data_IF_268551489427
#
_entry.id   IF_268551489427
#
_cell.length_a   1.000
_cell.length_b   1.000
_cell.length_c   1.000
_cell.angle_alpha   90.00
_cell.angle_beta   90.00
_cell.angle_gamma   90.00
#
_symmetry.space_group_name_H-M   'P 1'
#
loop_
_entity.id
_entity.type
_entity.pdbx_description
1 polymer ?
#
# COMPACT_ATOMS: atom_id res chain seq x y z
N UNK A 1 23.24 10.24 3.39
CA UNK A 1 22.49 9.46 2.05
C UNK A 1 23.46 8.37 2.32
N UNK A 2 24.15 7.45 3.04
CA UNK A 2 24.73 6.77 3.31
C UNK A 2 23.70 5.13 3.84
N UNK A 3 22.60 5.69 4.34
CA UNK A 3 21.48 4.91 5.00
C UNK A 3 21.27 3.94 4.35
N UNK A 4 20.97 3.64 3.35
CA UNK A 4 20.58 3.31 1.96
C UNK A 4 21.28 1.88 1.91
N UNK A 5 22.70 2.14 1.66
CA UNK A 5 23.72 1.91 1.36
C UNK A 5 23.88 0.66 2.02
N UNK A 6 23.38 0.42 3.50
CA UNK A 6 24.21 -0.67 4.21
C UNK A 6 23.05 -2.10 3.66
N UNK A 7 22.19 -2.07 3.02
CA UNK A 7 21.66 -3.17 2.55
C UNK A 7 22.60 -3.89 1.21
N UNK A 8 22.39 -5.36 1.29
CA UNK A 8 22.78 -6.02 -0.09
C UNK A 8 22.09 -5.44 -1.52
N UNK A 9 22.84 -5.08 -2.14
CA UNK A 9 22.37 -5.14 -3.61
C UNK A 9 21.04 -6.59 -3.87
N UNK A 10 21.63 -7.44 -3.54
CA UNK A 10 20.29 -8.33 -4.04
C UNK A 10 18.91 -8.61 -3.09
N UNK A 11 19.64 -7.98 -2.04
CA UNK A 11 18.08 -7.65 -0.93
C UNK A 11 17.05 -6.59 -1.12
N UNK A 12 18.03 -5.23 -2.13
CA UNK A 12 17.29 -3.90 -2.81
C UNK A 12 16.71 -4.82 -4.13
N UNK A 13 16.96 -5.65 -4.61
CA UNK A 13 16.62 -6.03 -5.88
C UNK A 13 15.30 -6.80 -5.55
N UNK A 14 15.35 -7.51 -4.86
CA UNK A 14 14.28 -8.56 -4.33
C UNK A 14 12.97 -7.73 -3.75
N UNK A 15 13.45 -6.86 -3.36
CA UNK A 15 12.03 -5.54 -2.52
C UNK A 15 11.99 -4.97 -3.65
N UNK A 16 12.72 -4.53 -4.58
CA UNK A 16 11.92 -4.01 -5.99
C UNK A 16 10.95 -4.29 -6.92
N UNK A 17 11.41 -5.73 -7.17
CA UNK A 17 10.75 -6.82 -7.55
C UNK A 17 9.27 -6.95 -6.90
N UNK A 18 9.51 -7.18 -5.38
CA UNK A 18 8.56 -7.32 -4.72
C UNK A 18 7.39 -6.41 -4.70
N UNK A 19 8.13 -5.38 -4.78
CA UNK A 19 7.21 -3.84 -5.18
C UNK A 19 6.55 -4.09 -6.13
N UNK A 20 7.48 -3.98 -7.63
CA UNK A 20 6.87 -4.05 -8.60
C UNK A 20 5.35 -5.24 -9.05
N UNK A 21 5.73 -6.54 -8.11
CA UNK A 21 4.66 -7.27 -8.28
C UNK A 21 3.29 -6.86 -7.33
N UNK A 22 3.47 -6.41 -6.63
CA UNK A 22 2.21 -5.76 -5.85
C UNK A 22 1.92 -4.62 -6.55
N UNK A 23 2.33 -3.34 -7.09
CA UNK A 23 2.17 -2.64 -7.82
C UNK A 23 1.00 -3.03 -9.46
N UNK A 24 1.72 -4.41 -9.82
CA UNK A 24 1.15 -5.02 -10.94
C UNK A 24 -0.23 -5.25 -10.52
N UNK A 25 -0.32 -5.81 -9.42
CA UNK A 25 -1.61 -6.64 -8.93
C UNK A 25 -2.82 -5.57 -8.64
N UNK A 26 -2.06 -4.46 -7.95
CA UNK A 26 -3.14 -3.43 -7.49
C UNK A 26 -3.84 -2.65 -8.65
N UNK A 27 -2.77 -2.46 -10.27
CA UNK A 27 -3.35 -2.19 -11.27
C UNK A 27 -4.57 -2.75 -12.20
N UNK A 28 -4.58 -4.57 -11.40
CA UNK A 28 -5.36 -5.44 -12.54
C UNK A 28 -6.57 -5.30 -11.34
N UNK A 29 -5.91 -5.34 -10.10
CA UNK A 29 -7.14 -4.99 -9.40
C UNK A 29 -8.36 -4.22 -9.13
N UNK A 30 -7.35 -2.83 -9.45
CA UNK A 30 -8.20 -1.43 -9.39
C UNK A 30 -8.76 -1.48 -10.96
N UNK A 31 -9.09 -1.68 -11.62
CA UNK A 31 -9.38 -2.20 -13.47
C UNK A 31 -10.18 -3.15 -12.69
N UNK A 32 -10.34 -4.20 -12.43
CA UNK A 32 -11.77 -5.03 -12.27
C UNK A 32 -12.26 -4.03 -11.41
N UNK A 33 -12.23 -3.33 -10.03
CA UNK A 33 -13.33 -2.62 -9.64
C UNK A 33 -13.89 -2.03 -10.09
N UNK A 34 -13.22 -0.95 -11.00
CA UNK A 34 -14.14 -0.11 -12.00
C UNK A 34 -15.06 -0.64 -12.97
N UNK A 35 -14.66 -1.98 -13.61
CA UNK A 35 -14.91 -2.26 -14.59
C UNK A 35 -16.45 -2.84 -13.62
N UNK A 36 -16.93 -3.66 -12.58
CA UNK A 36 -17.48 -3.82 -11.60
C UNK A 36 -18.38 -3.22 -10.93
N UNK A 37 -18.16 -2.03 -10.78
CA UNK A 37 -18.89 -0.37 -10.35
C UNK A 37 -19.51 0.00 -11.82
N UNK A 38 -19.07 0.33 -12.95
CA UNK A 38 -19.91 0.32 -13.75
C UNK A 38 -20.97 -0.56 -14.90
N UNK A 39 -20.42 -1.82 -14.19
CA UNK A 39 -21.87 -3.05 -14.87
C UNK A 39 -23.04 -2.13 -13.96
N UNK A 40 -23.25 -2.03 -13.18
CA UNK A 40 -23.98 -2.02 -12.39
C UNK A 40 -25.39 -0.31 -12.31
N UNK A 41 -25.74 -0.54 -12.70
CA UNK A 41 -26.15 0.55 -12.52
C UNK A 41 -27.78 0.50 -12.04
N UNK A 42 -28.87 1.97 -11.32
CA UNK A 42 -29.92 2.07 -10.89
C UNK A 42 -31.15 1.40 -11.96
N UNK A 43 -31.18 1.47 -13.02
CA UNK A 43 -32.02 0.29 -13.86
C UNK A 43 -31.97 -1.02 -13.55
N UNK A 44 -31.26 -1.21 -12.81
CA UNK A 44 -31.61 -2.90 -12.38
C UNK A 44 -31.96 -3.39 -10.99
N UNK A 45 -32.38 -2.26 -10.48
CA UNK A 45 -33.00 -2.62 -9.09
C UNK A 45 -34.39 -1.61 -9.23
N UNK A 46 -35.23 -2.31 -9.13
CA UNK A 46 -36.37 -1.24 -9.26
C UNK A 46 -37.01 -1.03 -7.79
N UNK A 47 -36.46 -1.61 -6.49
CA UNK A 47 -37.07 -1.47 -5.23
C UNK A 47 -35.86 -0.82 -4.33
N UNK A 48 -36.82 -0.38 -3.65
CA UNK A 48 -35.90 0.34 -2.49
C UNK A 48 -34.64 -0.44 -2.03
N UNK A 49 -35.15 -1.10 -1.34
CA UNK A 49 -34.16 -2.28 -0.95
C UNK A 49 -33.48 -2.86 -1.79
N UNK A 50 -33.01 -2.96 -3.11
CA UNK A 50 -32.41 -3.25 -3.85
C UNK A 50 -31.34 -2.12 -4.19
N UNK A 51 -31.92 -1.37 -3.89
CA UNK A 51 -30.80 0.32 -4.44
C UNK A 51 -30.27 0.37 -2.80
N UNK A 52 -30.70 0.00 -1.89
CA UNK A 52 -29.89 -0.15 -0.16
C UNK A 52 -28.59 -0.62 -0.75
N UNK A 53 -28.61 -2.43 -0.97
CA UNK A 53 -27.95 -3.07 -1.25
C UNK A 53 -26.88 -2.66 -1.94
N UNK A 54 -27.24 -2.18 -3.16
CA UNK A 54 -26.65 -1.50 -4.09
C UNK A 54 -25.47 -0.65 -3.87
N UNK A 55 -26.15 0.50 -3.00
CA UNK A 55 -25.15 2.04 -2.31
C UNK A 55 -23.87 1.01 -1.08
N UNK A 56 -24.74 0.21 -0.49
CA UNK A 56 -23.99 -0.64 0.44
C UNK A 56 -22.41 -1.10 -0.31
N UNK A 57 -22.99 -1.82 -1.40
CA UNK A 57 -21.70 -2.68 -2.38
C UNK A 57 -21.04 -1.59 -2.77
N UNK A 58 -21.49 -0.37 -3.46
CA UNK A 58 -20.79 0.22 -4.00
C UNK A 58 -19.86 1.15 -3.38
N UNK A 59 -19.95 1.43 -2.17
CA UNK A 59 -19.90 2.31 -0.59
C UNK A 59 -18.61 1.58 -0.26
N UNK A 60 -18.51 0.28 -0.33
CA UNK A 60 -17.58 -1.09 0.41
C UNK A 60 -16.17 -1.08 -0.86
N UNK A 61 -16.91 -1.19 -2.19
CA UNK A 61 -15.98 -0.79 -2.93
C UNK A 61 -15.28 0.44 -3.35
N UNK A 62 -15.91 1.77 -3.14
CA UNK A 62 -15.04 2.72 -2.82
C UNK A 62 -14.05 2.86 -1.90
N UNK A 63 -14.02 2.54 -0.26
CA UNK A 63 -13.14 2.33 0.57
C UNK A 63 -11.78 1.41 -0.10
N UNK A 64 -12.57 0.35 -0.40
CA UNK A 64 -11.67 -0.74 -0.84
C UNK A 64 -10.71 0.00 -2.06
N UNK A 65 -10.84 0.64 -2.91
CA UNK A 65 -10.20 1.01 -3.81
C UNK A 65 -9.14 2.15 -3.10
N UNK A 66 -10.42 3.26 -2.16
CA UNK A 66 -9.01 4.07 -1.59
C UNK A 66 -8.12 3.27 -0.80
N UNK A 67 -8.14 2.32 0.36
CA UNK A 67 -7.46 1.56 0.68
C UNK A 67 -6.31 1.27 -0.90
N UNK A 68 -6.78 0.58 -1.70
CA UNK A 68 -5.57 0.21 -2.87
C UNK A 68 -4.71 1.65 -3.22
N UNK A 69 -5.43 2.42 -3.36
CA UNK A 69 -4.85 3.72 -3.83
C UNK A 69 -3.40 4.19 -2.75
N UNK A 70 -4.43 3.96 -1.36
CA UNK A 70 -3.12 4.35 -0.49
C UNK A 70 -2.14 3.77 -0.32
N UNK A 71 -1.84 2.47 -0.40
CA UNK A 71 -1.24 1.18 -0.48
C UNK A 71 -0.14 1.63 -1.76
N UNK A 72 -0.88 1.99 -3.01
CA UNK A 72 -0.15 2.08 -4.36
C UNK A 72 1.06 3.34 -4.15
N UNK A 73 0.69 4.30 -3.02
CA UNK A 73 0.94 5.41 -3.28
C UNK A 73 2.21 5.28 -2.00
N UNK A 74 2.46 3.95 -1.31
CA UNK A 74 3.56 3.56 -0.16
C UNK A 74 4.61 2.87 -1.23
N UNK A 75 3.82 1.70 -2.01
CA UNK A 75 4.69 1.29 -2.81
C UNK A 75 5.64 2.14 -3.77
N UNK A 76 5.27 3.48 -4.17
CA UNK A 76 5.81 4.13 -5.37
C UNK A 76 6.64 4.81 -4.25
N UNK A 77 6.41 5.72 -3.38
CA UNK A 77 7.27 5.87 -2.18
C UNK A 77 8.71 5.33 -1.79
N UNK A 78 8.86 4.09 -1.82
CA UNK A 78 9.40 2.64 -1.38
C UNK A 78 10.33 2.38 -2.85
N UNK A 79 9.87 2.47 -3.78
CA UNK A 79 10.88 2.63 -5.06
C UNK A 79 11.67 3.88 -5.24
N UNK A 80 10.70 4.81 -4.94
CA UNK A 80 11.70 5.71 -5.12
C UNK A 80 12.88 6.19 -3.79
N UNK A 81 12.58 5.29 -2.57
CA UNK A 81 13.68 5.15 -1.89
C UNK A 81 14.98 4.52 -2.55
N UNK A 82 14.31 3.40 -3.00
CA UNK A 82 15.11 2.81 -3.64
C UNK A 82 16.01 3.34 -4.10
N UNK A 83 15.47 4.05 -5.40
CA UNK A 83 16.36 4.81 -6.26
C UNK A 83 17.32 5.69 -5.77
N UNK A 84 17.42 6.76 -4.48
CA UNK A 84 17.70 7.85 -3.78
C UNK A 84 18.27 7.35 -2.72
N UNK A 85 18.99 5.95 -2.49
CA UNK A 85 19.19 5.58 -1.98
C UNK A 85 19.20 5.65 -0.08
N UNK A 86 17.58 5.80 0.16
CA UNK A 86 17.06 6.22 1.49
C UNK A 86 16.60 4.97 1.81
N UNK A 87 16.29 3.90 0.70
CA UNK A 87 15.47 2.39 1.10
C UNK A 87 16.04 1.35 2.67
N UNK A 88 14.93 1.35 3.30
CA UNK A 88 15.93 0.58 4.88
C UNK A 88 15.93 1.54 6.18
N UNK A 89 15.71 2.70 5.66
CA UNK A 89 16.05 4.02 6.90
C UNK A 89 14.57 3.93 7.63
N UNK A 90 14.59 4.18 8.57
CA UNK A 90 13.50 4.86 8.93
C UNK A 90 13.41 6.42 9.26
N UNK A 91 12.24 6.72 8.88
CA UNK A 91 11.99 7.71 8.77
C UNK A 91 11.50 8.83 10.11
N UNK A 92 11.53 7.92 11.12
CA UNK A 92 11.03 8.52 12.50
C UNK A 92 12.53 9.06 13.31
N UNK A 93 13.23 7.78 13.13
CA UNK A 93 14.87 8.10 14.05
C UNK A 93 16.02 8.22 12.82
N UNK A 94 15.60 7.87 11.89
CA UNK A 94 16.67 7.92 10.95
C UNK A 94 17.73 6.59 10.76
N UNK A 95 17.97 5.51 11.99
CA UNK A 95 18.07 4.27 12.36
C UNK A 95 17.90 3.43 11.11
N UNK A 96 18.43 2.24 11.22
CA UNK A 96 17.88 1.16 10.55
C UNK A 96 17.09 0.10 10.18
N UNK A 97 15.89 0.44 9.19
CA UNK A 97 14.82 -0.72 9.81
C UNK A 97 15.37 -1.87 9.91
N UNK A 98 16.30 -2.54 9.35
CA UNK A 98 16.41 -4.26 9.08
C UNK A 98 16.38 -5.04 8.46
N UNK A 99 16.89 -5.83 7.78
CA UNK A 99 16.70 -6.40 6.28
C UNK A 99 15.27 -7.73 6.23
N UNK A 100 14.82 -8.38 7.42
CA UNK A 100 14.12 -9.03 7.00
C UNK A 100 12.92 -8.19 7.44
N UNK A 101 12.71 -7.41 8.34
CA UNK A 101 11.73 -6.36 8.20
C UNK A 101 11.28 -5.84 6.82
N UNK A 102 12.60 -5.58 6.04
CA UNK A 102 12.22 -4.86 4.45
C UNK A 102 11.86 -5.99 3.56
N UNK A 103 12.25 -7.36 3.63
CA UNK A 103 12.10 -8.52 3.43
C UNK A 103 10.69 -8.49 3.44
N UNK A 104 10.13 -8.85 4.17
CA UNK A 104 8.60 -8.99 4.60
C UNK A 104 7.86 -7.81 4.28
N UNK A 105 8.17 -6.45 4.40
CA UNK A 105 7.02 -5.55 4.03
C UNK A 105 7.98 -4.49 3.68
N UNK A 106 8.54 -4.71 1.94
CA UNK A 106 9.25 -2.91 1.60
C UNK A 106 8.57 -2.23 1.56
N UNK A 107 7.26 -2.17 1.93
CA UNK A 107 6.48 -0.19 1.44
C UNK A 107 6.54 0.32 3.02
N UNK A 108 7.30 -0.69 4.14
CA UNK A 108 8.11 -0.08 5.65
C UNK A 108 8.27 0.85 5.76
N UNK A 109 8.26 1.77 6.02
CA UNK A 109 9.05 3.37 6.24
C UNK A 109 9.43 3.70 7.93
N UNK A 110 8.85 2.73 8.55
CA UNK A 110 9.81 3.25 10.39
C UNK A 110 9.81 1.77 10.76
N UNK A 111 11.49 1.99 11.88
CA UNK A 111 11.24 0.28 12.51
C UNK A 111 10.62 0.27 13.62
N UNK A 112 10.75 -1.10 14.22
CA UNK A 112 9.33 -1.14 14.92
C UNK A 112 9.60 -0.66 16.03
N UNK A 113 10.26 -0.10 16.69
CA UNK A 113 10.24 1.34 17.60
C UNK A 113 9.20 2.35 17.32
N UNK A 114 10.14 2.38 16.14
CA UNK A 114 8.74 3.89 15.69
C UNK A 114 7.50 3.40 15.43
N UNK A 115 7.45 2.51 14.98
CA UNK A 115 6.06 2.53 14.20
C UNK A 115 4.51 2.16 15.65
N UNK A 116 5.52 1.37 16.26
CA UNK A 116 4.78 0.85 18.22
C UNK A 116 4.49 2.62 18.40
N UNK A 117 5.22 3.46 18.69
CA UNK A 117 5.23 4.70 18.91
C UNK A 117 3.47 5.29 18.34
N UNK A 118 4.02 5.20 16.77
CA UNK A 118 3.21 5.68 15.55
C UNK A 118 1.62 5.01 16.40
N UNK A 119 2.12 3.88 16.64
CA UNK A 119 0.30 2.82 16.53
C UNK A 119 -0.20 3.27 17.97
N UNK A 120 0.70 3.78 19.15
CA UNK A 120 0.20 4.24 20.59
C UNK A 120 -0.55 5.94 20.14
N UNK A 121 0.05 6.25 19.65
CA UNK A 121 -0.61 7.77 19.34
C UNK A 121 -1.88 7.88 18.73
N UNK A 122 -2.04 6.70 17.86
CA UNK A 122 -3.06 6.48 16.68
C UNK A 122 -4.08 6.32 17.83
N UNK A 123 -3.99 5.37 19.09
CA UNK A 123 -4.93 4.90 19.65
C UNK A 123 -5.28 5.50 20.30
N UNK A 124 -5.05 6.91 20.77
CA UNK A 124 -5.23 7.60 21.64
C UNK A 124 -6.33 8.75 20.74
#
# INVERSE_FOLDING_TARGET
ALGGKWMDRAVLEKCREELQRQMDELHAGAGKTVSDMTTVTEENFPDPTDRALLESDRNFTLRLRDRERKLLAKIKEAMKRIDDGTFGVCEGCGGKIGEKRMVARPVTALCIDCKTVAEEEEGR
#
